data_IF_565204482926
#
_entry.id   IF_565204482926
#
_cell.length_a   1.000
_cell.length_b   1.000
_cell.length_c   1.000
_cell.angle_alpha   90.00
_cell.angle_beta   90.00
_cell.angle_gamma   90.00
#
_symmetry.space_group_name_H-M   'P 1'
#
loop_
_entity.id
_entity.type
_entity.pdbx_description
1 polymer ?
#
# COMPACT_ATOMS: atom_id res chain seq x y z
N UNK A 1 -0.68 5.80 34.69
CA UNK A 1 -0.90 4.84 33.81
C UNK A 1 -0.03 4.97 32.48
N UNK A 2 0.52 4.31 31.97
CA UNK A 2 1.38 4.34 30.60
C UNK A 2 0.78 4.35 29.66
N UNK A 3 0.27 5.44 28.64
CA UNK A 3 -0.14 5.45 27.46
C UNK A 3 0.63 5.38 26.52
N UNK A 4 0.33 4.19 25.24
CA UNK A 4 0.96 4.08 24.90
C UNK A 4 1.29 3.96 23.44
N UNK A 5 3.06 4.47 22.99
CA UNK A 5 3.32 5.65 22.37
C UNK A 5 2.70 5.21 20.39
N UNK A 6 3.01 6.63 20.07
CA UNK A 6 2.42 7.04 18.91
C UNK A 6 3.50 6.56 18.01
N UNK A 7 3.03 5.58 16.88
CA UNK A 7 4.01 5.44 15.99
C UNK A 7 4.25 6.80 14.94
N UNK A 8 6.03 7.19 14.66
CA UNK A 8 6.26 8.26 14.23
C UNK A 8 6.61 8.05 12.73
N UNK A 9 5.30 8.27 11.73
CA UNK A 9 5.99 7.65 10.43
C UNK A 9 7.13 8.10 9.54
N UNK A 10 7.13 9.35 10.50
CA UNK A 10 8.45 10.25 9.71
C UNK A 10 9.73 9.97 9.72
N UNK A 11 10.24 8.54 10.45
CA UNK A 11 11.22 7.34 10.94
C UNK A 11 11.09 6.39 9.76
N UNK A 12 9.98 6.22 8.92
CA UNK A 12 10.43 5.49 7.62
C UNK A 12 10.74 6.18 6.33
N UNK A 13 11.81 5.74 6.03
CA UNK A 13 13.11 6.18 5.18
C UNK A 13 13.32 5.08 4.01
N UNK A 14 12.36 3.98 4.22
CA UNK A 14 12.58 2.44 3.01
C UNK A 14 11.56 3.47 1.75
N UNK A 15 12.43 2.86 0.31
CA UNK A 15 11.32 2.65 -0.46
C UNK A 15 10.07 2.34 -0.62
N UNK A 16 8.82 2.87 -0.56
CA UNK A 16 7.76 2.49 -0.73
C UNK A 16 6.44 2.39 -1.70
N UNK A 17 6.12 1.16 -1.92
CA UNK A 17 4.87 1.20 -2.90
C UNK A 17 3.40 1.11 -2.18
N UNK A 18 2.80 1.65 -2.68
CA UNK A 18 1.66 1.64 -2.02
C UNK A 18 0.52 0.96 -3.06
N UNK A 19 -0.70 0.27 -2.80
CA UNK A 19 -1.54 -0.35 -3.65
C UNK A 19 -2.95 -0.04 -2.86
N UNK A 20 -3.89 0.02 -3.09
CA UNK A 20 -5.27 -0.03 -2.33
C UNK A 20 -6.61 -0.63 -3.53
N UNK A 21 -7.07 -1.56 -2.65
CA UNK A 21 -8.77 -1.91 -3.80
C UNK A 21 -9.74 -1.03 -3.60
N UNK A 22 -10.52 -0.84 -4.84
CA UNK A 22 -11.72 -0.03 -4.70
C UNK A 22 -13.22 -0.32 -3.75
N UNK A 23 -12.63 -1.98 -3.87
CA UNK A 23 -13.85 -2.56 -3.08
C UNK A 23 -13.15 -3.28 -1.87
N UNK A 24 -12.54 -2.50 -0.85
CA UNK A 24 -11.89 -3.32 0.22
C UNK A 24 -12.74 -2.84 1.01
N UNK A 25 -13.80 -3.24 1.93
CA UNK A 25 -14.48 -3.08 3.17
C UNK A 25 -13.54 -2.74 4.51
N UNK A 26 -12.08 -3.41 4.49
CA UNK A 26 -11.52 -3.11 5.36
C UNK A 26 -10.78 -2.15 5.54
N UNK A 27 -10.05 -1.83 4.60
CA UNK A 27 -8.81 -0.74 4.18
C UNK A 27 -9.25 0.11 3.32
N UNK A 28 -9.83 1.36 3.27
CA UNK A 28 -10.39 2.62 2.75
C UNK A 28 -8.85 3.18 2.18
N UNK A 29 -9.37 3.45 0.83
CA UNK A 29 -8.54 3.98 -0.28
C UNK A 29 -8.07 5.30 0.19
N UNK A 30 -8.82 5.92 0.83
CA UNK A 30 -9.03 7.64 1.38
C UNK A 30 -7.82 7.44 2.95
N UNK A 31 -7.62 6.59 3.39
CA UNK A 31 -6.93 6.18 4.55
C UNK A 31 -5.40 5.28 4.17
N UNK A 32 -5.38 5.03 3.10
CA UNK A 32 -3.99 4.65 2.47
C UNK A 32 -3.28 6.01 1.50
N UNK A 33 -4.20 6.77 0.94
CA UNK A 33 -3.66 8.30 0.87
C UNK A 33 -3.51 9.34 1.80
N UNK A 34 -3.90 8.84 2.70
CA UNK A 34 -3.79 9.86 3.83
C UNK A 34 -2.68 9.41 4.10
N UNK A 35 -2.25 7.46 4.55
CA UNK A 35 -0.87 7.48 5.06
C UNK A 35 0.40 7.43 3.98
N UNK A 36 -0.38 7.79 2.42
CA UNK A 36 0.88 8.08 1.65
C UNK A 36 1.27 9.37 1.76
N UNK A 37 0.68 10.42 2.30
CA UNK A 37 0.92 11.95 2.73
C UNK A 37 1.73 11.80 4.04
N UNK A 38 1.14 10.93 4.95
CA UNK A 38 2.18 11.32 6.35
C UNK A 38 3.28 10.30 6.23
N UNK A 39 3.62 9.47 5.06
CA UNK A 39 5.15 9.36 5.14
C UNK A 39 5.68 9.95 3.99
N UNK A 40 6.25 11.22 5.04
CA UNK A 40 7.22 12.14 4.04
C UNK A 40 8.37 12.10 4.11
N UNK A 41 9.08 11.11 4.63
CA UNK A 41 10.35 10.88 4.87
C UNK A 41 10.84 9.31 3.82
N UNK A 42 9.64 8.76 3.34
CA UNK A 42 9.91 7.29 3.01
C UNK A 42 10.33 7.99 1.16
N UNK A 43 10.94 6.87 0.65
CA UNK A 43 11.15 7.09 -1.01
C UNK A 43 9.83 6.66 -1.60
N UNK A 44 8.97 7.34 -2.39
CA UNK A 44 7.44 6.52 -2.32
C UNK A 44 7.71 6.49 -4.11
N UNK A 45 7.49 4.99 -4.47
CA UNK A 45 7.55 5.16 -5.79
C UNK A 45 6.52 4.65 -6.70
N UNK A 46 5.15 4.66 -5.81
CA UNK A 46 3.70 4.66 -6.11
C UNK A 46 2.74 4.54 -5.20
N UNK A 47 1.80 5.08 -5.64
CA UNK A 47 0.27 4.44 -5.24
C UNK A 47 -0.58 4.29 -6.49
N UNK A 48 -1.32 3.15 -5.84
CA UNK A 48 -2.05 2.61 -7.33
C UNK A 48 -3.46 2.02 -6.92
N UNK A 49 -4.31 2.94 -7.14
CA UNK A 49 -6.13 2.14 -7.03
C UNK A 49 -6.23 1.20 -7.61
N UNK A 50 -7.02 -0.10 -7.67
CA UNK A 50 -7.19 -1.65 -8.02
C UNK A 50 -8.65 -1.18 -7.97
N UNK A 51 -8.97 -1.20 -9.36
CA UNK A 51 -10.44 -1.25 -9.41
C UNK A 51 -11.41 -2.76 -8.78
N UNK A 52 -12.52 -2.50 -8.55
CA UNK A 52 -13.08 -4.11 -7.88
C UNK A 52 -12.01 -5.09 -7.20
N UNK A 53 -10.70 -4.59 -7.11
CA UNK A 53 -9.98 -5.23 -5.95
C UNK A 53 -10.75 -4.91 -4.09
N UNK A 54 -11.09 -6.09 -3.60
CA UNK A 54 -11.25 -6.17 -2.05
C UNK A 54 -10.20 -6.72 -1.05
N UNK A 55 -10.42 -6.53 -0.41
CA UNK A 55 -8.98 -6.87 1.00
C UNK A 55 -8.61 -8.50 0.68
N UNK A 56 -9.41 -9.38 0.17
CA UNK A 56 -9.12 -10.95 0.43
C UNK A 56 -7.92 -11.05 -1.80
N UNK A 57 -8.68 -10.10 -2.54
CA UNK A 57 -7.44 -9.75 -3.76
C UNK A 57 -6.74 -10.00 -3.53
N UNK A 58 -6.04 -9.62 -2.94
CA UNK A 58 -4.40 -9.15 -3.08
C UNK A 58 -3.90 -10.27 -2.19
N UNK A 59 -4.69 -11.30 -2.08
CA UNK A 59 -3.77 -12.59 -1.50
C UNK A 59 -4.66 -14.05 -2.69
N UNK A 60 -5.64 -13.64 -3.16
CA UNK A 60 -6.49 -15.09 -3.29
C UNK A 60 -7.45 -14.48 -4.55
N UNK A 61 -7.12 -13.12 -5.32
CA UNK A 61 -7.81 -12.56 -6.58
C UNK A 61 -7.07 -13.72 -7.94
N UNK A 62 -8.20 -14.44 -8.38
CA UNK A 62 -7.65 -15.00 -9.68
C UNK A 62 -6.50 -14.15 -10.98
N UNK A 63 -6.89 -13.03 -10.51
CA UNK A 63 -6.29 -11.73 -11.16
C UNK A 63 -5.06 -11.13 -10.68
N UNK A 64 -4.52 -11.70 -9.76
CA UNK A 64 -3.98 -11.23 -8.63
C UNK A 64 -2.66 -11.18 -9.58
N UNK A 65 -1.83 -12.06 -9.98
CA UNK A 65 -0.78 -12.42 -11.20
C UNK A 65 -0.78 -11.66 -12.13
N UNK A 66 -2.16 -10.91 -12.55
CA UNK A 66 -2.01 -10.41 -13.60
C UNK A 66 -2.21 -9.10 -13.15
N UNK A 67 -2.52 -8.47 -12.31
CA UNK A 67 -3.05 -6.89 -12.36
C UNK A 67 -2.00 -6.11 -10.96
N UNK A 68 -1.49 -7.04 -10.07
CA UNK A 68 -0.78 -6.75 -9.14
C UNK A 68 0.95 -7.47 -8.90
N UNK A 69 0.92 -8.83 -9.06
CA UNK A 69 2.09 -9.09 -8.36
C UNK A 69 3.44 -9.38 -9.98
N UNK A 70 2.54 -9.10 -10.89
CA UNK A 70 3.49 -8.87 -12.02
C UNK A 70 4.34 -8.11 -12.47
N UNK A 71 3.79 -6.64 -11.48
CA UNK A 71 3.88 -5.27 -11.23
C UNK A 71 4.72 -4.99 -10.43
N UNK A 72 4.62 -5.76 -8.97
CA UNK A 72 5.30 -5.79 -8.05
C UNK A 72 6.56 -6.67 -8.31
N UNK A 73 6.73 -7.79 -9.10
CA UNK A 73 8.17 -7.87 -9.13
C UNK A 73 9.07 -7.02 -10.37
N UNK A 74 8.48 -6.60 -11.69
CA UNK A 74 8.93 -6.03 -12.28
C UNK A 74 9.87 -4.08 -11.71
N UNK A 75 8.89 -3.52 -10.80
CA UNK A 75 9.77 -3.07 -9.80
C UNK A 75 10.46 -3.04 -9.03
N UNK A 76 10.92 -4.64 -8.40
CA UNK A 76 11.41 -5.07 -7.37
C UNK A 76 13.25 -5.36 -7.99
N UNK A 77 12.97 -5.90 -9.57
CA UNK A 77 13.83 -5.51 -10.71
C UNK A 77 14.20 -4.72 -11.21
N UNK A 78 13.84 -3.88 -11.24
CA UNK A 78 14.09 -2.10 -11.30
C UNK A 78 14.94 -1.27 -10.42
N UNK A 79 14.98 -2.19 -9.33
CA UNK A 79 15.49 -1.43 -7.97
C UNK A 79 17.27 -1.12 -7.55
#
# INVERSE_FOLDING_TARGET
>A
MSEPPEYNLSRITAPVSLYCGESDLVVDCIDVERLHLELTNARMKSLERIRRYTHLDFMWGNDAKLRLYSKIIKRMDAS
#
